data_IF_650391526321
#
_entry.id   IF_650391526321
#
_cell.length_a   1.000
_cell.length_b   1.000
_cell.length_c   1.000
_cell.angle_alpha   90.00
_cell.angle_beta   90.00
_cell.angle_gamma   90.00
#
_symmetry.space_group_name_H-M   'P 1'
#
loop_
_entity.id
_entity.type
_entity.pdbx_description
1 polymer ?
#
# COMPACT_ATOMS: atom_id res chain seq x y z
N UNK A 1 7.82 10.08 -8.87
CA UNK A 1 7.62 8.82 -8.04
C UNK A 1 6.61 8.39 -8.69
N UNK A 2 7.00 6.73 -9.02
CA UNK A 2 5.82 6.17 -9.51
C UNK A 2 5.53 5.07 -8.22
N UNK A 3 3.91 4.79 -8.22
CA UNK A 3 3.03 4.44 -7.29
C UNK A 3 2.18 3.37 -7.96
N UNK A 4 2.50 2.27 -7.73
CA UNK A 4 1.65 0.96 -8.56
C UNK A 4 0.23 1.07 -7.30
N UNK A 5 -1.10 0.36 -7.81
CA UNK A 5 -2.29 0.94 -6.94
C UNK A 5 -3.08 -0.61 -7.76
N UNK A 6 -3.67 -1.52 -6.64
CA UNK A 6 -4.21 -2.89 -6.89
C UNK A 6 -5.36 -2.66 -5.61
N UNK A 7 -6.34 -3.46 -6.68
CA UNK A 7 -7.75 -3.68 -5.72
C UNK A 7 -8.46 -4.62 -6.18
N UNK A 8 -9.68 -5.44 -5.59
CA UNK A 8 -10.38 -6.59 -5.82
C UNK A 8 -11.20 -5.67 -6.41
N UNK A 9 -12.65 -6.22 -7.02
CA UNK A 9 -13.84 -5.55 -6.98
C UNK A 9 -14.32 -5.03 -5.97
N UNK A 10 -14.10 -4.66 -4.48
CA UNK A 10 -14.51 -4.21 -3.80
C UNK A 10 -13.77 -2.64 -3.65
N UNK A 11 -13.00 -2.25 -4.75
CA UNK A 11 -12.17 -1.47 -4.71
C UNK A 11 -12.19 -0.32 -5.92
N UNK A 12 -12.58 -1.03 -6.67
CA UNK A 12 -13.10 0.18 -8.31
C UNK A 12 -12.89 1.06 -8.19
N UNK A 13 -14.06 1.72 -7.38
CA UNK A 13 -14.62 3.51 -7.39
C UNK A 13 -13.18 3.79 -6.23
N UNK A 14 -12.81 3.28 -5.53
CA UNK A 14 -11.45 4.22 -4.46
C UNK A 14 -10.91 4.08 -5.51
N UNK A 15 -10.16 3.40 -5.83
CA UNK A 15 -9.03 3.34 -6.70
C UNK A 15 -9.09 4.29 -8.03
N UNK A 16 -10.65 4.45 -8.44
CA UNK A 16 -10.46 5.50 -9.74
C UNK A 16 -10.45 7.15 -8.93
N UNK A 17 -11.11 7.03 -7.71
CA UNK A 17 -10.75 8.41 -7.16
C UNK A 17 -9.27 8.68 -6.87
N UNK A 18 -8.67 7.50 -6.49
CA UNK A 18 -7.40 7.98 -5.80
C UNK A 18 -6.28 8.17 -7.22
N UNK A 19 -6.46 7.34 -8.44
CA UNK A 19 -5.81 7.38 -9.54
C UNK A 19 -6.11 9.21 -9.82
N UNK A 20 -6.97 9.45 -10.02
CA UNK A 20 -7.12 11.35 -10.82
C UNK A 20 -6.53 12.00 -9.51
N UNK A 21 -6.78 12.19 -8.36
CA UNK A 21 -6.16 12.99 -7.55
C UNK A 21 -4.23 12.77 -7.45
N UNK A 22 -4.19 11.73 -7.28
CA UNK A 22 -2.62 11.38 -6.99
C UNK A 22 -1.84 11.61 -8.61
N UNK A 23 -2.71 11.50 -9.91
CA UNK A 23 -2.33 11.87 -11.02
C UNK A 23 -2.10 13.49 -10.92
N UNK A 24 -3.53 13.79 -10.93
CA UNK A 24 -3.49 15.74 -10.51
C UNK A 24 -2.13 16.39 -9.44
N UNK A 25 -1.71 15.75 -8.93
CA UNK A 25 -0.19 15.47 -7.53
C UNK A 25 0.76 15.79 -8.43
N UNK A 26 0.84 15.74 -9.36
CA UNK A 26 1.95 14.65 -10.53
C UNK A 26 2.35 13.69 -10.41
N UNK A 27 1.95 12.67 -9.69
CA UNK A 27 2.58 11.30 -9.47
C UNK A 27 2.54 10.25 -10.85
N UNK A 28 2.87 9.20 -10.78
CA UNK A 28 2.68 8.66 -12.23
C UNK A 28 2.15 6.98 -11.29
N UNK A 29 0.90 6.73 -12.15
CA UNK A 29 -0.05 5.87 -11.30
C UNK A 29 0.47 4.27 -12.32
N UNK A 30 0.39 3.02 -11.62
CA UNK A 30 0.62 2.11 -12.24
C UNK A 30 -0.47 1.30 -11.55
N UNK A 31 -1.51 1.01 -12.56
CA UNK A 31 -2.78 0.20 -12.12
C UNK A 31 -2.80 -1.52 -12.17
N UNK A 32 -2.34 -2.05 -11.28
CA UNK A 32 -2.28 -3.92 -11.00
C UNK A 32 -3.43 -4.13 -10.82
N UNK A 33 -4.93 -3.57 -10.08
CA UNK A 33 -6.16 -4.28 -9.99
C UNK A 33 -6.74 -4.99 -10.82
N UNK A 34 -8.35 -4.98 -10.50
CA UNK A 34 -9.16 -4.99 -11.54
C UNK A 34 -9.97 -3.94 -11.79
N UNK A 35 -10.25 -3.59 -13.08
CA UNK A 35 -11.66 -2.30 -13.49
C UNK A 35 -12.74 -2.54 -13.60
N UNK A 36 -13.11 -3.98 -12.99
CA UNK A 36 -14.72 -4.52 -12.94
C UNK A 36 -15.15 -4.66 -11.86
N UNK A 37 -16.17 -4.81 -11.71
CA UNK A 37 -17.01 -4.94 -9.97
C UNK A 37 -17.59 -6.52 -10.03
N UNK A 38 -17.04 -7.27 -10.93
CA UNK A 38 -17.54 -8.50 -11.40
C UNK A 38 -16.46 -9.13 -10.10
N UNK A 39 -16.83 -10.10 -9.41
CA UNK A 39 -16.10 -10.63 -8.26
C UNK A 39 -15.16 -11.43 -8.89
N UNK A 40 -13.86 -11.23 -7.87
CA UNK A 40 -12.02 -11.50 -8.37
C UNK A 40 -11.25 -12.22 -6.58
N UNK A 41 -10.76 -12.61 -6.99
CA UNK A 41 -10.22 -13.32 -5.88
C UNK A 41 -9.04 -12.41 -5.26
N UNK A 42 -8.98 -11.35 -4.59
CA UNK A 42 -7.99 -10.73 -4.33
C UNK A 42 -6.80 -10.69 -4.10
N UNK A 43 -6.14 -12.17 -3.77
CA UNK A 43 -4.48 -12.78 -3.99
C UNK A 43 -4.27 -12.62 -4.98
N UNK A 44 -5.19 -12.82 -6.06
CA UNK A 44 -4.32 -12.26 -7.61
C UNK A 44 -3.91 -11.07 -7.73
N UNK A 45 -4.68 -10.23 -7.04
CA UNK A 45 -4.91 -9.02 -7.38
C UNK A 45 -3.03 -8.08 -6.33
N UNK A 46 -3.41 -8.68 -5.59
CA UNK A 46 -2.28 -8.42 -4.61
C UNK A 46 -0.86 -8.56 -4.75
N UNK A 47 -0.91 -9.91 -5.22
CA UNK A 47 0.19 -10.94 -5.65
C UNK A 47 0.84 -10.11 -6.89
N UNK A 48 -0.12 -9.14 -7.84
CA UNK A 48 0.65 -8.29 -8.95
C UNK A 48 1.17 -7.08 -8.43
N UNK A 49 0.65 -6.38 -7.63
CA UNK A 49 1.69 -4.88 -6.69
C UNK A 49 2.50 -5.37 -6.40
N UNK A 50 2.88 -6.80 -4.94
CA UNK A 50 3.66 -7.12 -4.69
C UNK A 50 4.89 -7.89 -5.55
N UNK A 51 4.46 -8.09 -6.48
CA UNK A 51 5.47 -8.52 -7.92
C UNK A 51 6.47 -7.09 -8.25
N UNK A 52 5.63 -6.08 -8.41
CA UNK A 52 5.94 -4.59 -8.80
C UNK A 52 6.72 -4.12 -8.00
N UNK A 53 6.76 -4.50 -6.57
CA UNK A 53 7.75 -3.38 -5.86
C UNK A 53 8.64 -4.48 -5.50
N UNK A 54 8.74 -5.62 -6.02
CA UNK A 54 10.06 -6.85 -5.99
C UNK A 54 10.48 -6.32 -6.76
N UNK A 55 10.27 -6.32 -8.57
CA UNK A 55 10.91 -5.71 -9.20
C UNK A 55 11.02 -4.13 -9.75
N UNK A 56 10.97 -3.68 -8.70
CA UNK A 56 11.09 -2.07 -8.48
C UNK A 56 10.62 -0.99 -9.96
N UNK A 57 9.33 -1.85 -10.19
CA UNK A 57 8.63 -1.02 -11.35
C UNK A 57 7.93 0.10 -10.73
N UNK A 58 7.61 0.44 -9.32
CA UNK A 58 7.22 1.31 -8.60
C UNK A 58 7.79 1.19 -7.22
N UNK A 59 7.98 2.50 -6.76
CA UNK A 59 8.91 3.02 -5.64
C UNK A 59 7.95 2.88 -4.29
N UNK A 60 6.45 3.17 -4.36
CA UNK A 60 5.38 2.35 -3.46
C UNK A 60 3.94 2.01 -4.00
N UNK A 61 3.53 1.07 -3.09
CA UNK A 61 2.42 0.47 -3.56
C UNK A 61 0.69 1.19 -2.94
N UNK A 62 -0.19 0.81 -3.30
CA UNK A 62 -1.26 1.16 -2.38
C UNK A 62 -2.50 0.08 -2.80
N UNK A 63 -3.11 -0.63 -1.41
CA UNK A 63 -3.85 -1.89 -1.99
C UNK A 63 -5.32 -1.78 -1.18
N UNK A 64 -6.02 -2.23 -2.15
CA UNK A 64 -7.43 -1.51 -1.49
C UNK A 64 -8.45 -2.92 -1.70
N UNK A 65 -8.96 -3.13 -0.42
CA UNK A 65 -10.35 -4.45 -0.76
C UNK A 65 -11.37 -3.94 0.32
N UNK A 66 -12.32 -4.63 0.60
CA UNK A 66 -12.99 -4.08 1.48
C UNK A 66 -13.05 -3.93 3.10
N UNK A 67 -11.82 -4.52 3.38
CA UNK A 67 -11.36 -4.46 4.71
C UNK A 67 -10.28 -4.12 4.68
N UNK A 68 -9.29 -4.04 3.61
CA UNK A 68 -7.88 -4.18 3.70
C UNK A 68 -6.94 -5.13 4.36
N UNK A 69 -7.65 -5.92 4.55
CA UNK A 69 -7.51 -6.88 6.26
C UNK A 69 -6.24 -8.26 4.73
N UNK A 70 -7.38 -8.73 3.71
CA UNK A 70 -6.72 -9.57 3.13
C UNK A 70 -5.85 -8.99 2.07
N UNK A 71 -5.50 -7.93 1.51
CA UNK A 71 -4.65 -7.68 1.11
C UNK A 71 -3.00 -7.61 1.82
N UNK A 72 -3.03 -6.82 2.70
CA UNK A 72 -2.07 -7.29 3.56
C UNK A 72 -1.72 -8.29 4.15
N UNK A 73 -2.23 -8.94 4.49
CA UNK A 73 -1.82 -10.89 4.69
C UNK A 73 -1.20 -11.22 3.75
N UNK A 74 -1.38 -11.08 2.13
CA UNK A 74 -0.89 -11.14 1.15
C UNK A 74 0.38 -10.79 0.86
N UNK A 75 0.60 -9.89 0.91
CA UNK A 75 1.57 -8.69 0.52
C UNK A 75 2.82 -8.95 1.53
N UNK A 76 2.13 -9.12 3.10
CA UNK A 76 3.25 -9.21 3.79
C UNK A 76 4.06 -10.79 3.70
N UNK A 77 3.57 -11.42 3.23
CA UNK A 77 3.93 -13.04 2.11
C UNK A 77 5.42 -12.92 1.35
N UNK A 78 5.16 -11.56 0.51
CA UNK A 78 6.14 -11.79 0.17
C UNK A 78 7.70 -10.83 -0.12
N UNK A 79 8.67 -11.52 0.17
CA UNK A 79 9.97 -11.10 0.55
C UNK A 79 10.11 -9.55 -0.37
N UNK A 80 10.74 -8.55 0.74
CA UNK A 80 10.71 -7.17 0.78
C UNK A 80 9.54 -6.42 0.23
N UNK A 81 8.49 -7.22 0.63
CA UNK A 81 7.04 -6.19 0.56
C UNK A 81 6.35 -6.10 1.94
N UNK A 82 6.84 -4.87 2.71
CA UNK A 82 6.33 -4.44 3.61
C UNK A 82 5.03 -3.43 3.83
N UNK A 83 4.13 -4.25 3.84
CA UNK A 83 2.38 -3.29 4.06
C UNK A 83 1.80 -3.17 5.28
N UNK A 84 1.56 -2.49 5.64
CA UNK A 84 0.83 -1.31 6.51
C UNK A 84 -0.90 -1.54 6.52
N UNK A 85 -1.67 -2.22 6.94
CA UNK A 85 -2.70 -1.99 7.17
C UNK A 85 -3.15 -0.88 8.11
N UNK A 86 -3.93 0.00 7.20
CA UNK A 86 -4.15 1.51 8.37
C UNK A 86 -5.92 2.01 8.16
N UNK A 87 -5.99 2.41 9.02
CA UNK A 87 -7.72 2.71 9.17
C UNK A 87 -7.79 4.55 9.61
N UNK A 88 -6.52 5.87 9.44
CA UNK A 88 -6.28 7.08 10.03
C UNK A 88 -5.27 7.56 9.67
N UNK A 89 -4.81 8.91 9.38
CA UNK A 89 -3.96 9.65 9.82
C UNK A 89 -2.53 9.12 10.14
N UNK A 90 -2.76 9.13 11.81
CA UNK A 90 -1.29 8.94 12.09
C UNK A 90 -0.72 7.47 12.12
N UNK A 91 -2.00 6.47 11.82
CA UNK A 91 -1.44 5.30 11.16
C UNK A 91 -0.19 4.89 10.30
N UNK A 92 -0.78 5.89 9.25
CA UNK A 92 -0.25 5.97 7.84
C UNK A 92 1.16 6.64 7.98
N UNK A 93 1.35 7.61 8.93
CA UNK A 93 2.59 8.43 9.16
C UNK A 93 3.43 7.21 9.90
N UNK A 94 2.80 6.50 10.68
CA UNK A 94 4.20 5.32 11.52
C UNK A 94 4.45 4.54 11.17
N UNK A 95 3.95 3.77 10.05
CA UNK A 95 3.77 3.15 9.02
C UNK A 95 5.40 3.35 7.97
N UNK A 96 6.04 4.31 7.74
CA UNK A 96 6.51 4.99 7.38
C UNK A 96 7.69 5.79 8.12
N UNK A 97 7.58 6.00 8.91
CA UNK A 97 8.30 6.78 10.19
C UNK A 97 8.84 5.73 11.07
N UNK A 98 8.26 4.37 11.27
CA UNK A 98 9.15 3.33 12.07
C UNK A 98 9.51 2.42 11.26
N UNK A 99 8.17 1.58 10.59
CA UNK A 99 8.76 0.93 9.88
C UNK A 99 8.85 0.74 8.58
N UNK A 100 9.17 1.72 7.44
CA UNK A 100 9.30 2.20 6.23
C UNK A 100 8.69 1.32 5.12
N UNK A 101 7.26 1.32 5.27
CA UNK A 101 6.26 0.68 4.74
C UNK A 101 6.25 0.78 2.99
N UNK A 102 6.87 0.00 2.34
CA UNK A 102 6.30 0.50 0.86
C UNK A 102 4.83 0.14 0.36
N UNK A 103 4.20 -0.40 0.97
CA UNK A 103 2.31 -0.30 0.70
C UNK A 103 1.58 -0.44 1.46
N UNK A 104 0.70 0.65 1.66
CA UNK A 104 -0.38 0.58 2.32
C UNK A 104 -1.90 -0.01 1.85
N UNK A 105 -2.21 -0.76 2.94
CA UNK A 105 -3.76 -1.41 2.46
C UNK A 105 -4.46 -0.50 3.08
N UNK A 106 -5.54 -0.64 2.61
CA UNK A 106 -6.92 0.51 3.10
C UNK A 106 -8.61 -0.46 2.66
N UNK A 107 -9.15 -0.44 3.37
CA UNK A 107 -10.72 -0.45 3.21
C UNK A 107 -11.57 0.85 2.31
N UNK A 108 -12.05 -0.11 1.63
CA UNK A 108 -12.72 1.22 0.51
C UNK A 108 -14.20 1.58 1.25
N UNK A 109 -14.61 1.18 2.32
CA UNK A 109 -15.44 1.36 3.37
C UNK A 109 -15.03 3.17 3.48
N UNK A 110 -13.36 3.66 4.18
CA UNK A 110 -13.21 4.62 4.36
C UNK A 110 -13.81 5.96 3.66
N UNK A 111 -14.15 7.03 4.01
CA UNK A 111 -14.23 8.13 3.29
C UNK A 111 -13.40 8.41 2.60
N UNK A 112 -14.08 9.25 1.74
CA UNK A 112 -12.97 10.01 0.57
C UNK A 112 -11.66 11.35 1.10
N UNK A 113 -12.67 11.35 2.05
CA UNK A 113 -11.56 12.81 2.60
C UNK A 113 -10.25 12.51 3.10
N UNK A 114 -10.70 11.51 3.94
CA UNK A 114 -9.68 10.51 5.21
C UNK A 114 -8.52 10.26 4.20
N UNK A 115 -9.74 9.23 3.28
CA UNK A 115 -8.33 8.23 2.47
C UNK A 115 -7.78 9.22 1.59
N UNK A 116 -7.68 10.45 0.88
CA UNK A 116 -6.94 11.03 0.48
C UNK A 116 -5.81 11.63 1.29
N UNK A 117 -6.06 12.00 2.70
CA UNK A 117 -5.19 12.26 3.87
C UNK A 117 -4.15 11.19 4.04
N UNK A 118 -4.83 9.99 4.20
CA UNK A 118 -3.85 9.03 4.35
C UNK A 118 -2.93 8.58 3.66
N UNK A 119 -2.99 8.70 2.29
CA UNK A 119 -2.41 8.38 1.34
C UNK A 119 -1.25 9.43 1.13
N UNK A 120 -1.67 11.00 1.47
CA UNK A 120 -0.44 11.64 1.35
C UNK A 120 0.39 11.78 2.20
N UNK A 121 -0.19 11.13 3.32
CA UNK A 121 0.96 11.01 4.09
C UNK A 121 1.42 10.01 4.83
N UNK A 122 0.82 8.63 4.12
CA UNK A 122 1.82 7.43 3.34
C UNK A 122 3.14 8.20 2.30
N UNK A 123 3.22 8.47 1.97
CA UNK A 123 3.66 9.13 0.33
C UNK A 123 4.63 10.02 0.90
N UNK A 124 4.15 10.87 1.55
CA UNK A 124 5.23 12.45 2.21
C UNK A 124 5.92 11.81 2.83
N UNK A 125 5.93 10.93 3.97
CA UNK A 125 5.83 10.88 5.06
C UNK A 125 7.75 9.42 5.20
N UNK A 126 8.71 10.46 5.35
CA UNK A 126 9.85 9.88 5.43
C UNK A 126 9.85 8.69 6.25
N UNK A 127 11.06 7.61 6.20
CA UNK A 127 11.45 6.79 7.85
C UNK A 127 12.07 7.91 8.42
N UNK A 128 12.21 7.57 9.64
CA UNK A 128 12.82 8.14 10.90
C UNK A 128 14.51 8.29 10.80
N UNK A 129 14.93 7.03 10.50
CA UNK A 129 15.73 6.54 10.81
C UNK A 129 16.63 6.67 12.32
N UNK A 130 15.63 6.53 12.97
CA UNK A 130 16.09 6.31 14.48
C UNK A 130 16.20 4.95 14.14
N UNK A 131 17.53 4.93 15.84
CA UNK A 131 18.54 3.75 15.78
C UNK A 131 17.77 2.35 15.50
N UNK A 132 16.49 2.64 16.62
CA UNK A 132 16.18 1.75 17.28
C UNK A 132 14.79 1.53 16.27
N UNK A 133 13.72 1.83 15.20
CA UNK A 133 13.44 1.61 14.31
C UNK A 133 14.46 0.78 13.32
N UNK A 134 15.60 1.05 13.00
CA UNK A 134 16.51 0.31 11.87
C UNK A 134 16.98 -0.83 12.46
N UNK A 135 17.02 -0.96 13.51
CA UNK A 135 17.41 -2.36 14.69
C UNK A 135 16.33 -3.21 14.23
N UNK A 136 14.68 -2.59 14.45
CA UNK A 136 13.57 -3.69 14.45
C UNK A 136 13.26 -3.86 13.42
N UNK A 137 13.72 -2.77 12.18
CA UNK A 137 13.19 -3.23 10.87
C UNK A 137 14.38 -4.45 9.85
N UNK A 138 15.38 -4.03 10.93
CA UNK A 138 16.51 -5.08 9.86
C UNK A 138 15.93 -6.42 10.77
N UNK A 139 15.79 -6.81 11.62
CA UNK A 139 15.61 -7.75 12.34
C UNK A 139 14.37 -8.76 11.94
N UNK A 140 13.48 -7.87 11.15
CA UNK A 140 12.14 -8.18 10.42
C UNK A 140 12.67 -8.82 9.02
N UNK A 141 13.23 -8.19 8.37
CA UNK A 141 14.41 -9.01 7.35
C UNK A 141 14.71 -10.17 7.67
N UNK A 142 15.76 -9.99 8.93
CA UNK A 142 16.63 -11.24 9.43
C UNK A 142 15.56 -12.60 9.42
N UNK A 143 14.12 -12.22 9.88
CA UNK A 143 12.79 -13.58 10.06
C UNK A 143 12.09 -13.36 8.35
N UNK A 144 12.73 -13.07 7.64
CA UNK A 144 11.66 -12.75 6.24
C UNK A 144 12.83 -13.93 5.61
N UNK A 145 14.54 -13.69 5.65
CA UNK A 145 15.33 -14.53 5.39
C UNK A 145 15.62 -16.02 5.92
N UNK A 146 15.17 -16.01 7.01
CA UNK A 146 15.13 -17.29 8.02
C UNK A 146 15.33 -18.55 7.24
#
# INVERSE_FOLDING_TARGET
MKIGITNDHRGVKKKQLLTIFLTDLGYTINNYGTDTEDSVDFPDYAYKLGRAIQNNEVDLGIAICGTGIGMSIVLNKMKGVYCAKVANVSEAILSKSHNDANVIAISEEMDDFTTKEVIVKFIETPFSNVDRYVLRNEKIKDIENA
#
